data_IF_932917951662
#
_entry.id   IF_932917951662
#
_cell.length_a   1.000
_cell.length_b   1.000
_cell.length_c   1.000
_cell.angle_alpha   90.00
_cell.angle_beta   90.00
_cell.angle_gamma   90.00
#
_symmetry.space_group_name_H-M   'P 1'
#
loop_
_entity.id
_entity.type
_entity.pdbx_description
1 polymer ?
#
# COMPACT_ATOMS: atom_id res chain seq x y z
N UNK A 1 -5.48 12.79 -3.97
CA UNK A 1 -3.81 11.93 -3.56
C UNK A 1 -4.12 10.77 -3.67
N UNK A 2 -2.90 10.17 -4.44
CA UNK A 2 -2.20 8.98 -4.75
C UNK A 2 -1.65 7.94 -3.78
N UNK A 3 -2.66 7.15 -3.51
CA UNK A 3 -1.50 6.42 -2.47
C UNK A 3 -1.90 5.08 -2.95
N UNK A 4 -0.55 4.83 -2.20
CA UNK A 4 0.41 3.16 -2.95
C UNK A 4 -0.06 2.47 -1.10
N UNK A 5 -0.28 1.02 -1.05
CA UNK A 5 -0.22 0.12 -0.09
C UNK A 5 0.35 -0.94 -0.32
N UNK A 6 1.68 -0.98 0.84
CA UNK A 6 2.34 -2.49 0.89
C UNK A 6 1.83 -3.14 2.00
N UNK A 7 1.41 -4.01 1.64
CA UNK A 7 0.32 -5.09 2.59
C UNK A 7 0.44 -6.28 1.70
N UNK A 8 1.46 -7.67 2.35
CA UNK A 8 1.21 -8.84 2.19
C UNK A 8 -0.21 -9.36 2.63
N UNK A 9 -0.96 -9.14 3.27
CA UNK A 9 -2.29 -10.06 3.77
C UNK A 9 -3.77 -8.86 3.25
N UNK A 10 -3.94 -9.86 1.88
CA UNK A 10 -5.41 -9.14 1.07
C UNK A 10 -6.81 -8.96 1.88
N UNK A 11 -6.53 -9.35 3.10
CA UNK A 11 -7.80 -8.85 4.12
C UNK A 11 -7.83 -7.64 4.85
N UNK A 12 -6.39 -7.29 5.19
CA UNK A 12 -5.72 -6.22 5.63
C UNK A 12 -5.50 -5.33 4.49
N UNK A 13 -5.39 -5.68 3.28
CA UNK A 13 -5.51 -4.83 2.06
C UNK A 13 -6.90 -3.75 1.93
N UNK A 14 -7.64 -5.03 1.71
CA UNK A 14 -9.14 -4.76 2.06
C UNK A 14 -9.77 -4.20 2.29
N UNK A 15 -9.51 -3.94 3.70
CA UNK A 15 -9.91 -3.32 4.99
C UNK A 15 -9.61 -1.95 4.77
N UNK A 16 -7.72 -1.57 4.79
CA UNK A 16 -7.71 -0.02 4.37
C UNK A 16 -7.92 0.64 3.50
N UNK A 17 -8.75 -0.02 2.17
CA UNK A 17 -8.91 0.45 1.14
C UNK A 17 -9.99 0.71 1.56
N UNK A 18 -11.25 0.53 1.98
CA UNK A 18 -12.47 0.81 2.57
C UNK A 18 -12.42 1.61 3.49
N UNK A 19 -11.37 1.75 4.57
CA UNK A 19 -11.24 2.77 5.40
C UNK A 19 -10.73 4.00 4.59
N UNK A 20 -10.12 3.70 3.89
CA UNK A 20 -9.25 5.22 3.13
C UNK A 20 -10.45 5.98 2.11
N UNK A 21 -10.98 5.00 1.60
CA UNK A 21 -12.64 5.46 0.87
C UNK A 21 -13.74 6.41 1.73
N UNK A 22 -13.61 5.70 3.11
CA UNK A 22 -14.91 5.98 4.31
C UNK A 22 -14.19 7.60 4.72
N UNK A 23 -12.46 7.89 4.59
CA UNK A 23 -12.17 9.10 5.07
C UNK A 23 -12.15 10.37 4.07
N UNK A 24 -12.14 9.89 2.76
CA UNK A 24 -12.13 10.60 2.08
C UNK A 24 -12.07 9.91 0.33
N UNK A 25 -13.21 10.21 -0.43
CA UNK A 25 -13.39 9.22 -1.26
C UNK A 25 -12.81 9.47 -2.67
N UNK A 26 -11.70 10.99 -2.87
CA UNK A 26 -11.39 11.56 -4.08
C UNK A 26 -9.84 11.04 -3.88
N UNK A 27 -9.23 10.39 -2.61
CA UNK A 27 -8.19 9.43 -2.33
C UNK A 27 -8.40 8.26 -3.72
N UNK A 28 -7.21 8.12 -4.45
CA UNK A 28 -7.20 6.87 -5.27
C UNK A 28 -6.23 6.51 -4.63
N UNK A 29 -6.31 4.67 -4.74
CA UNK A 29 -4.96 3.81 -4.59
C UNK A 29 -4.92 3.01 -5.69
N UNK A 30 -3.62 3.63 -5.82
CA UNK A 30 -2.91 2.95 -7.46
C UNK A 30 -2.44 2.01 -7.33
N UNK A 31 -2.33 1.65 -6.27
CA UNK A 31 -1.89 -0.29 -6.36
C UNK A 31 -1.64 -0.67 -4.89
N UNK A 32 -2.00 -1.76 -4.60
CA UNK A 32 -1.47 -2.81 -3.56
C UNK A 32 -0.68 -3.74 -4.28
N UNK A 33 0.15 -4.02 -3.09
CA UNK A 33 2.05 -4.74 -2.98
C UNK A 33 2.31 -5.18 -2.36
N UNK A 34 2.26 -6.91 -2.31
CA UNK A 34 2.43 -7.89 -1.38
C UNK A 34 4.06 -7.88 -1.00
N UNK A 35 4.79 -7.27 -1.35
CA UNK A 35 6.16 -7.47 -1.05
C UNK A 35 6.96 -6.18 -1.41
N UNK A 36 8.57 -6.36 -0.86
CA UNK A 36 9.25 -5.64 -1.26
C UNK A 36 9.80 -5.68 -2.43
N UNK A 37 10.22 -6.61 -3.09
CA UNK A 37 10.00 -6.74 -4.63
C UNK A 37 9.07 -6.54 -5.62
N UNK A 38 7.94 -6.30 -5.56
CA UNK A 38 7.02 -6.01 -6.03
C UNK A 38 7.23 -4.02 -6.40
N UNK A 39 7.16 -4.18 -5.21
CA UNK A 39 7.35 -2.67 -4.68
C UNK A 39 8.20 -1.86 -5.52
N UNK A 40 9.53 -2.29 -5.65
CA UNK A 40 10.72 -1.96 -6.41
C UNK A 40 10.26 -2.14 -7.77
N UNK A 41 9.65 -2.88 -8.16
CA UNK A 41 8.82 -2.88 -9.83
C UNK A 41 8.46 -2.25 -10.15
N UNK A 42 7.28 -1.72 -9.31
CA UNK A 42 6.49 -1.03 -9.30
C UNK A 42 6.32 0.57 -9.06
N UNK A 43 7.65 0.84 -8.46
CA UNK A 43 8.32 2.16 -8.35
C UNK A 43 9.52 2.63 -9.42
N UNK A 44 9.51 1.70 -10.58
CA UNK A 44 10.49 1.89 -11.38
C UNK A 44 9.19 1.92 -12.83
N UNK A 45 8.31 2.00 -12.84
CA UNK A 45 7.04 2.02 -13.77
C UNK A 45 6.18 3.41 -13.39
N UNK A 46 5.95 3.73 -12.46
CA UNK A 46 5.51 4.36 -12.05
C UNK A 46 5.66 5.98 -11.56
N UNK A 47 4.19 6.67 -11.99
CA UNK A 47 5.38 8.22 -10.98
C UNK A 47 4.48 7.86 -9.36
N UNK A 48 5.73 8.75 -8.74
CA UNK A 48 5.50 8.17 -7.06
C UNK A 48 4.41 8.70 -6.41
N UNK A 49 3.78 8.15 -5.47
CA UNK A 49 2.53 7.85 -4.47
C UNK A 49 2.83 9.67 -4.05
N UNK A 50 1.68 10.23 -3.64
CA UNK A 50 1.81 10.75 -2.10
C UNK A 50 1.74 10.65 -1.08
N UNK A 51 1.32 9.63 -0.68
CA UNK A 51 1.36 8.74 0.56
C UNK A 51 1.80 7.34 0.33
N UNK A 52 2.49 6.25 1.49
CA UNK A 52 2.33 5.20 1.11
C UNK A 52 2.07 4.73 2.32
N UNK A 53 0.99 3.82 2.65
CA UNK A 53 0.31 2.94 4.02
C UNK A 53 1.63 1.56 3.54
N UNK A 54 1.97 1.26 4.75
CA UNK A 54 2.97 0.03 4.86
C UNK A 54 3.01 -0.38 5.98
N UNK A 55 2.48 -1.93 5.86
CA UNK A 55 2.44 -2.69 7.24
C UNK A 55 4.29 -3.14 7.32
N UNK A 56 4.52 -3.04 8.06
CA UNK A 56 5.81 -3.43 8.77
C UNK A 56 6.40 -4.19 9.69
N UNK A 57 6.33 -5.55 9.10
CA UNK A 57 6.90 -6.29 10.00
C UNK A 57 8.33 -6.74 10.55
N UNK A 58 8.65 -6.35 11.20
CA UNK A 58 10.26 -6.27 12.03
C UNK A 58 10.06 -7.54 12.52
N UNK A 59 10.88 -8.63 11.86
CA UNK A 59 11.32 -9.79 12.49
C UNK A 59 11.89 -9.36 14.00
N UNK A 60 10.90 -10.66 15.07
CA UNK A 60 11.78 -10.53 16.03
C UNK A 60 13.04 -12.17 15.72
N UNK A 61 14.04 -11.26 15.26
CA UNK A 61 15.74 -12.38 14.82
C UNK A 61 15.69 -13.03 15.89
N UNK A 62 15.71 -14.17 16.40
CA UNK A 62 16.10 -14.91 17.23
C UNK A 62 17.54 -14.61 17.92
#
# INVERSE_FOLDING_TARGET
MKVLILEDEAPAARRLQGLIARCDARIEVLAVVESVKKGLEWFQQQAPPDLIFSDIQFGRQP
#
